data_IF_043019946792
#
_entry.id   IF_043019946792
#
_cell.length_a   1.000
_cell.length_b   1.000
_cell.length_c   1.000
_cell.angle_alpha   90.00
_cell.angle_beta   90.00
_cell.angle_gamma   90.00
#
_symmetry.space_group_name_H-M   'P 1'
#
loop_
_entity.id
_entity.type
_entity.pdbx_description
1 polymer ?
#
# COMPACT_ATOMS: atom_id res chain seq x y z
N UNK A 1 0.88 -9.00 9.45
CA UNK A 1 1.47 -7.89 9.33
C UNK A 1 0.79 -6.37 8.46
N UNK A 2 0.98 -7.20 7.14
CA UNK A 2 0.15 -6.38 6.36
C UNK A 2 -1.10 -6.00 6.45
N UNK A 3 -2.00 -6.91 6.95
CA UNK A 3 -3.11 -6.34 7.33
C UNK A 3 -3.73 -5.48 8.30
N UNK A 4 -2.54 -5.31 9.71
CA UNK A 4 -2.56 -4.68 10.32
C UNK A 4 -2.26 -3.45 10.62
N UNK A 5 -1.08 -3.30 9.36
CA UNK A 5 -1.00 -1.88 8.74
C UNK A 5 -1.51 -1.16 8.13
N UNK A 6 -2.77 -1.87 7.26
CA UNK A 6 -3.47 -1.34 6.36
C UNK A 6 -4.84 -0.97 7.29
N UNK A 7 -5.13 -1.68 8.00
CA UNK A 7 -6.05 -1.81 8.92
C UNK A 7 -6.13 -0.34 9.92
N UNK A 8 -4.66 0.02 10.19
CA UNK A 8 -4.17 1.30 11.30
C UNK A 8 -4.33 2.54 10.10
N UNK A 9 -3.39 2.22 8.76
CA UNK A 9 -3.61 3.10 8.06
C UNK A 9 -4.83 3.87 7.11
N UNK A 10 -6.06 2.87 7.14
CA UNK A 10 -7.23 3.39 6.78
C UNK A 10 -7.54 4.14 8.18
N UNK A 11 -7.79 3.70 9.08
CA UNK A 11 -8.18 4.13 10.60
C UNK A 11 -7.54 5.71 10.53
N UNK A 12 -6.26 5.64 10.24
CA UNK A 12 -5.25 7.43 10.36
C UNK A 12 -6.14 7.91 9.70
N UNK A 13 -6.49 7.56 8.22
CA UNK A 13 -7.01 8.17 6.60
C UNK A 13 -8.03 8.73 7.48
N UNK A 14 -8.96 8.21 8.07
CA UNK A 14 -10.48 8.66 8.25
C UNK A 14 -10.09 9.72 9.84
N UNK A 15 -9.08 9.60 10.46
CA UNK A 15 -8.80 10.76 11.61
C UNK A 15 -8.22 11.74 10.88
N UNK A 16 -7.79 11.73 10.28
CA UNK A 16 -7.36 12.98 9.07
C UNK A 16 -8.63 13.92 8.93
N UNK A 17 -9.83 13.12 8.12
CA UNK A 17 -10.83 13.88 8.00
C UNK A 17 -11.56 14.78 8.98
N UNK A 18 -11.50 14.31 10.65
CA UNK A 18 -12.27 14.30 11.29
C UNK A 18 -11.09 15.70 12.67
N UNK A 19 -9.84 15.66 12.07
CA UNK A 19 -8.86 16.68 12.51
C UNK A 19 -8.44 17.36 11.94
N UNK A 20 -8.74 19.21 12.40
CA UNK A 20 -8.08 20.26 11.46
C UNK A 20 -6.86 20.84 12.22
N UNK A 21 -5.60 21.07 11.50
CA UNK A 21 -4.42 21.54 11.62
C UNK A 21 -3.31 20.74 11.71
N UNK A 22 -1.99 20.99 12.55
CA UNK A 22 -0.48 20.22 12.65
C UNK A 22 -0.83 18.81 12.65
N UNK A 23 -2.09 18.25 13.40
CA UNK A 23 -2.39 17.25 13.84
C UNK A 23 -2.59 16.04 12.56
N UNK A 24 -3.29 16.53 11.73
CA UNK A 24 -3.51 16.13 10.49
C UNK A 24 -2.48 15.67 9.90
N UNK A 25 -1.55 16.66 9.60
CA UNK A 25 0.00 16.24 8.86
C UNK A 25 0.91 14.93 9.47
N UNK A 26 0.70 14.76 10.73
CA UNK A 26 1.40 14.08 11.65
C UNK A 26 0.75 12.44 11.33
N UNK A 27 -0.49 12.45 11.63
CA UNK A 27 -1.72 11.56 10.89
C UNK A 27 -1.26 10.80 9.91
N UNK A 28 -0.91 11.80 8.66
CA UNK A 28 -0.83 11.62 7.39
C UNK A 28 0.68 11.04 6.98
N UNK A 29 1.39 11.63 7.80
CA UNK A 29 2.71 11.21 7.91
C UNK A 29 2.92 9.73 8.58
N UNK A 30 2.14 9.43 9.61
CA UNK A 30 2.19 7.78 10.13
C UNK A 30 1.27 7.06 9.33
N UNK A 31 0.12 7.17 8.52
CA UNK A 31 0.15 6.67 6.91
C UNK A 31 0.45 6.23 6.15
N UNK A 32 1.53 7.37 5.71
CA UNK A 32 2.60 7.21 4.55
C UNK A 32 3.63 6.11 5.09
N UNK A 33 4.12 6.46 6.28
CA UNK A 33 5.26 5.56 7.03
C UNK A 33 4.93 4.44 6.97
N UNK A 34 3.65 3.66 7.29
CA UNK A 34 3.01 2.30 7.82
C UNK A 34 2.95 1.55 6.31
N UNK A 35 2.14 2.78 5.48
CA UNK A 35 1.90 1.96 4.33
C UNK A 35 3.23 1.73 3.33
N UNK A 36 4.70 2.30 3.32
CA UNK A 36 6.19 2.11 3.15
C UNK A 36 7.00 1.23 3.74
N UNK A 37 6.41 0.86 5.33
CA UNK A 37 6.83 -0.49 6.04
C UNK A 37 5.95 -1.50 5.20
N UNK A 38 5.51 -1.81 4.78
CA UNK A 38 5.14 -3.12 3.77
C UNK A 38 5.92 -3.19 2.55
N UNK A 39 5.79 -2.18 2.16
CA UNK A 39 7.08 -2.13 0.91
C UNK A 39 8.09 -3.50 0.57
N UNK A 40 8.76 -3.85 1.77
CA UNK A 40 9.84 -4.49 1.81
C UNK A 40 9.56 -5.92 1.95
N UNK A 41 8.52 -6.29 2.26
CA UNK A 41 7.97 -7.73 2.49
C UNK A 41 7.12 -7.95 1.45
N UNK A 42 6.45 -6.98 0.46
CA UNK A 42 6.21 -7.47 -0.90
C UNK A 42 6.92 -7.90 -1.49
N UNK A 43 8.17 -7.21 -1.66
CA UNK A 43 9.49 -7.30 -2.58
C UNK A 43 10.51 -8.74 -2.59
N UNK A 44 10.44 -9.21 -0.74
CA UNK A 44 10.83 -10.46 -0.63
C UNK A 44 9.94 -11.60 -0.98
N UNK A 45 8.73 -11.09 -1.25
CA UNK A 45 7.87 -12.17 -1.80
C UNK A 45 8.16 -12.23 -2.89
N UNK A 46 7.77 -11.24 -3.81
CA UNK A 46 7.98 -11.25 -5.65
C UNK A 46 9.31 -12.21 -5.54
N UNK A 47 10.27 -11.43 -5.09
CA UNK A 47 12.12 -11.91 -5.06
C UNK A 47 12.05 -13.87 -4.65
N UNK A 48 11.40 -14.11 -4.08
CA UNK A 48 10.77 -15.76 -3.48
C UNK A 48 9.94 -16.51 -5.24
N UNK A 49 9.15 -15.97 -5.59
CA UNK A 49 8.25 -16.62 -6.36
C UNK A 49 9.65 -16.66 -8.14
N UNK A 50 9.93 -15.94 -8.28
CA UNK A 50 10.93 -15.98 -9.43
C UNK A 50 12.31 -15.69 -8.73
N UNK A 51 12.48 -16.63 -8.14
CA UNK A 51 14.14 -16.63 -8.01
C UNK A 51 14.99 -16.86 -9.09
N UNK A 52 15.21 -17.14 -10.53
CA UNK A 52 15.86 -17.08 -11.73
C UNK A 52 16.12 -15.72 -11.49
N UNK A 53 15.69 -14.82 -11.64
CA UNK A 53 15.70 -13.43 -12.08
C UNK A 53 15.23 -12.12 -11.08
N UNK A 54 15.49 -12.71 -9.74
CA UNK A 54 15.20 -11.40 -8.77
C UNK A 54 15.22 -10.07 -9.48
N UNK A 55 15.95 -9.25 -9.16
CA UNK A 55 16.47 -8.03 -10.07
C UNK A 55 14.97 -7.69 -11.09
N UNK A 56 14.81 -8.07 -11.89
CA UNK A 56 13.77 -8.15 -13.09
C UNK A 56 12.58 -8.18 -12.22
N UNK A 57 12.07 -8.73 -10.94
CA UNK A 57 10.83 -9.04 -10.63
C UNK A 57 10.79 -8.04 -9.73
N UNK A 58 11.78 -7.41 -8.91
CA UNK A 58 11.54 -6.36 -7.91
C UNK A 58 11.54 -5.00 -9.10
N UNK A 59 12.25 -5.23 -9.85
CA UNK A 59 12.20 -3.65 -10.94
C UNK A 59 10.67 -3.81 -11.53
N UNK A 60 10.03 -4.71 -12.03
CA UNK A 60 8.66 -4.67 -12.45
C UNK A 60 7.74 -4.48 -11.74
N UNK A 61 7.95 -5.19 -10.75
CA UNK A 61 7.02 -4.80 -9.15
C UNK A 61 6.88 -3.26 -8.80
N UNK A 62 8.08 -3.11 -8.87
CA UNK A 62 8.86 -1.59 -8.31
C UNK A 62 8.03 -0.51 -9.59
N UNK A 63 8.38 -0.68 -11.14
CA UNK A 63 7.85 -0.34 -12.20
C UNK A 63 6.05 0.41 -12.40
N UNK A 64 5.20 -1.05 -12.25
CA UNK A 64 4.12 -1.70 -12.13
C UNK A 64 3.42 -0.51 -11.22
N UNK A 65 3.89 -1.10 -9.88
CA UNK A 65 3.56 -0.14 -8.68
C UNK A 65 3.30 1.12 -9.09
N UNK A 66 4.62 1.68 -8.90
CA UNK A 66 4.61 3.25 -9.33
C UNK A 66 3.98 3.92 -10.68
N UNK A 67 3.78 2.96 -11.17
CA UNK A 67 3.22 3.82 -12.54
C UNK A 67 1.45 3.62 -12.14
N UNK A 68 0.48 2.28 -11.62
CA UNK A 68 -0.88 2.46 -11.19
C UNK A 68 -0.26 3.76 -10.57
N UNK A 69 0.16 3.58 -9.74
CA UNK A 69 0.04 4.78 -7.92
C UNK A 69 0.19 6.07 -8.84
N UNK A 70 0.94 6.51 -10.09
CA UNK A 70 1.25 7.59 -10.83
C UNK A 70 0.10 8.46 -11.63
N UNK A 71 -0.63 7.30 -12.31
CA UNK A 71 -2.41 7.31 -12.75
C UNK A 71 -3.16 7.50 -11.56
N UNK A 72 -3.48 6.80 -10.31
CA UNK A 72 -4.47 7.07 -9.37
C UNK A 72 -4.15 8.98 -8.73
N UNK A 73 -2.44 9.27 -9.05
CA UNK A 73 -2.45 10.28 -8.54
C UNK A 73 -3.37 11.95 -9.75
N UNK A 74 -2.71 11.08 -11.12
CA UNK A 74 -3.58 11.91 -12.15
C UNK A 74 -4.84 11.87 -12.05
N UNK A 75 -5.59 10.62 -11.90
CA UNK A 75 -7.42 10.85 -11.51
C UNK A 75 -7.41 11.76 -10.41
N UNK A 76 -6.38 11.62 -9.31
CA UNK A 76 -7.40 12.31 -7.97
C UNK A 76 -6.95 13.79 -8.87
N UNK A 77 -6.00 14.16 -9.18
CA UNK A 77 -5.89 15.66 -9.59
C UNK A 77 -6.79 16.17 -10.76
N UNK A 78 -7.00 14.93 -11.58
CA UNK A 78 -8.13 15.61 -12.52
C UNK A 78 -9.66 15.85 -11.94
N UNK A 79 -9.76 15.16 -10.57
CA UNK A 79 -11.29 15.50 -10.00
C UNK A 79 -10.64 16.43 -8.74
N UNK A 80 -9.87 16.95 -8.50
CA UNK A 80 -9.67 18.16 -7.84
C UNK A 80 -10.04 19.09 -8.78
N UNK A 81 -9.67 19.60 -9.98
CA UNK A 81 -9.88 20.62 -10.59
C UNK A 81 -11.36 20.30 -10.97
N UNK A 82 -12.17 19.50 -11.38
CA UNK A 82 -13.37 19.16 -11.63
C UNK A 82 -14.14 19.48 -10.42
N UNK A 83 -14.04 19.38 -9.17
CA UNK A 83 -14.56 19.79 -8.41
C UNK A 83 -14.48 20.96 -7.67
N UNK A 84 -13.69 21.63 -8.74
CA UNK A 84 -13.49 23.42 -8.17
C UNK A 84 -12.52 23.56 -7.03
N UNK A 85 -11.96 22.88 -6.67
CA UNK A 85 -10.87 23.19 -5.72
C UNK A 85 -10.89 22.86 -4.36
N UNK A 86 -11.75 22.05 -4.26
CA UNK A 86 -12.19 21.25 -2.99
C UNK A 86 -11.22 19.74 -2.82
N UNK A 87 -10.27 20.40 -1.77
CA UNK A 87 -9.25 19.26 -1.58
C UNK A 87 -9.72 18.41 -0.78
N UNK A 88 -10.78 18.36 0.15
CA UNK A 88 -11.62 17.52 0.91
C UNK A 88 -11.73 16.53 0.18
N UNK A 89 -12.70 16.56 -0.97
CA UNK A 89 -13.35 15.28 -1.94
C UNK A 89 -12.15 14.79 -2.83
N UNK A 90 -11.29 15.42 -2.93
CA UNK A 90 -10.06 14.81 -4.01
C UNK A 90 -9.50 13.84 -3.02
N UNK A 91 -9.08 14.02 -1.86
CA UNK A 91 -8.46 13.26 -0.91
C UNK A 91 -9.63 12.38 0.07
N UNK A 92 -10.28 12.29 -0.15
CA UNK A 92 -11.47 11.13 0.07
C UNK A 92 -11.53 10.37 -0.77
N UNK A 93 -11.51 10.78 -2.20
CA UNK A 93 -10.66 9.31 -3.64
C UNK A 93 -9.78 8.53 -2.80
N UNK A 94 -9.00 8.91 -1.99
CA UNK A 94 -7.93 8.04 -1.85
C UNK A 94 -8.15 6.81 -0.59
N UNK A 95 -9.09 7.72 0.04
CA UNK A 95 -9.57 6.70 1.29
C UNK A 95 -10.24 5.09 0.47
N UNK A 96 -11.33 6.14 -0.54
CA UNK A 96 -11.49 4.63 -1.69
C UNK A 96 -10.61 3.38 -1.79
N UNK A 97 -9.50 4.21 -2.70
CA UNK A 97 -8.77 3.14 -3.31
C UNK A 97 -7.90 2.95 -2.07
N UNK A 98 -7.25 3.08 -0.73
CA UNK A 98 -7.09 2.57 0.20
C UNK A 98 -7.93 1.32 0.88
N UNK A 99 -9.18 1.71 1.05
CA UNK A 99 -10.20 0.60 1.35
C UNK A 99 -10.05 -0.54 0.39
N UNK A 100 -10.81 -0.16 -0.69
CA UNK A 100 -10.02 -1.43 -1.82
C UNK A 100 -9.08 -2.11 -1.99
N UNK A 101 -7.95 -1.31 -1.16
CA UNK A 101 -6.77 -2.09 -1.21
C UNK A 101 -6.68 -3.31 -0.10
N UNK A 102 -6.98 -2.89 0.91
CA UNK A 102 -7.20 -3.32 1.64
C UNK A 102 -8.67 -4.91 1.50
N UNK A 103 -9.36 -5.07 1.34
CA UNK A 103 -10.41 -5.89 0.97
C UNK A 103 -9.58 -6.65 0.00
N UNK A 104 -8.53 -6.15 -1.05
CA UNK A 104 -8.12 -7.20 -1.97
C UNK A 104 -7.17 -7.77 -1.48
N UNK A 105 -5.82 -7.34 -0.51
CA UNK A 105 -5.17 -8.01 0.36
C UNK A 105 -5.91 -8.64 1.17
N UNK A 106 -6.95 -8.76 2.01
CA UNK A 106 -7.67 -9.82 2.91
C UNK A 106 -7.99 -10.92 1.80
N UNK A 107 -8.38 -10.89 0.67
CA UNK A 107 -9.37 -11.92 -0.06
C UNK A 107 -7.91 -12.89 -0.78
N UNK A 108 -6.73 -12.23 -1.24
CA UNK A 108 -5.75 -12.56 -1.89
C UNK A 108 -4.29 -13.01 -0.97
N UNK A 109 -4.43 -12.48 0.09
CA UNK A 109 -3.54 -13.40 0.88
C UNK A 109 -3.92 -13.46 2.48
N UNK A 110 -4.34 -14.78 1.96
CA UNK A 110 -4.02 -15.45 3.07
C UNK A 110 -2.80 -15.57 3.82
N UNK A 111 -2.76 -15.49 5.08
CA UNK A 111 -1.35 -15.51 5.62
C UNK A 111 -0.46 -17.13 5.71
N UNK A 112 -0.58 -17.81 4.65
CA UNK A 112 0.64 -18.58 5.32
C UNK A 112 2.36 -18.38 5.02
N UNK A 113 2.46 -17.82 5.86
CA UNK A 113 4.02 -17.84 5.96
C UNK A 113 4.65 -18.85 6.95
N UNK A 114 3.78 -19.83 7.31
CA UNK A 114 4.40 -20.78 8.11
C UNK A 114 5.66 -21.79 7.65
N UNK A 115 5.40 -22.50 6.19
CA UNK A 115 6.23 -23.40 6.21
C UNK A 115 7.07 -23.72 5.06
N UNK A 116 7.75 -22.37 4.45
CA UNK A 116 9.52 -22.60 3.91
C UNK A 116 10.84 -22.56 4.46
N UNK A 117 10.79 -22.46 6.02
CA UNK A 117 11.67 -22.91 6.54
C UNK A 117 12.33 -24.53 6.67
N UNK A 118 11.59 -25.43 6.56
CA UNK A 118 11.75 -26.56 6.31
C UNK A 118 12.24 -27.31 5.45
N UNK A 119 11.95 -26.70 4.43
CA UNK A 119 12.94 -27.43 2.92
C UNK A 119 14.21 -26.80 2.77
N UNK A 120 15.10 -26.25 3.46
CA UNK A 120 16.54 -26.06 3.08
C UNK A 120 17.52 -26.64 3.94
N UNK A 121 16.92 -27.90 4.45
CA UNK A 121 17.87 -28.32 5.46
C UNK A 121 18.67 -29.82 5.45
N UNK A 122 17.69 -30.48 4.12
CA UNK A 122 17.28 -31.50 3.88
C UNK A 122 18.10 -31.83 2.11
N UNK A 123 18.60 -31.06 1.91
CA UNK A 123 19.67 -31.86 0.99
C UNK A 123 21.09 -30.89 0.66
N UNK A 124 21.81 -31.04 1.27
CA UNK A 124 23.55 -31.44 1.70
C UNK A 124 23.43 -32.61 1.93
#
# INVERSE_FOLDING_TARGET
MFIFSGFLATVSLIAFFYTSGVFAVVMLLLCGTLLQAAYPGMVVLAQKMFSNNQSVATGFLQGFGFGIGGLGCLITGALYDFFGANLHFALFNNVIILSVSLIVTIFFFPQDSGDVKKSRHISV
#
